data_IF_691166842878
#
_entry.id   IF_691166842878
#
_cell.length_a   1.000
_cell.length_b   1.000
_cell.length_c   1.000
_cell.angle_alpha   90.00
_cell.angle_beta   90.00
_cell.angle_gamma   90.00
#
_symmetry.space_group_name_H-M   'P 1'
#
loop_
_entity.id
_entity.type
_entity.pdbx_description
1 polymer ?
#
# COMPACT_ATOMS: atom_id res chain seq x y z
N UNK A 1 -2.67 5.84 57.80
CA UNK A 1 -4.14 6.40 57.79
C UNK A 1 -4.46 6.86 55.97
N UNK A 2 -5.42 5.50 55.96
CA UNK A 2 -5.91 5.65 54.62
C UNK A 2 -6.79 6.41 54.63
N UNK A 3 -7.06 7.21 52.95
CA UNK A 3 -7.93 7.41 52.17
C UNK A 3 -8.01 7.07 50.83
N UNK A 4 -8.60 5.99 50.22
CA UNK A 4 -8.52 5.62 48.83
C UNK A 4 -10.08 6.84 48.60
N UNK A 5 -10.13 7.23 47.35
CA UNK A 5 -10.55 8.54 46.86
C UNK A 5 -11.14 7.45 45.41
N UNK A 6 -12.32 7.02 44.87
CA UNK A 6 -12.70 6.18 44.05
C UNK A 6 -13.39 7.25 43.01
N UNK A 7 -12.97 6.68 41.75
CA UNK A 7 -13.41 8.07 40.84
C UNK A 7 -14.58 7.06 39.81
N UNK A 8 -15.60 6.99 39.49
CA UNK A 8 -16.82 6.47 39.06
C UNK A 8 -16.51 6.41 37.20
N UNK A 9 -16.80 5.00 37.08
CA UNK A 9 -17.00 4.57 35.75
C UNK A 9 -17.77 4.77 35.06
N UNK A 10 -18.07 5.55 34.27
CA UNK A 10 -19.27 6.28 33.75
C UNK A 10 -19.27 5.61 32.53
N UNK A 11 -20.53 4.76 31.89
CA UNK A 11 -20.34 3.91 30.75
C UNK A 11 -21.67 4.95 30.38
N UNK A 12 -21.53 5.07 28.84
CA UNK A 12 -22.49 5.61 28.15
C UNK A 12 -23.19 4.84 27.49
N UNK A 13 -24.40 4.58 26.90
CA UNK A 13 -25.19 3.91 26.35
C UNK A 13 -25.21 3.91 24.81
N UNK A 14 -25.02 3.04 24.03
CA UNK A 14 -25.15 3.23 22.69
C UNK A 14 -26.53 3.04 22.20
N UNK A 15 -27.22 4.73 21.34
CA UNK A 15 -27.95 4.05 20.86
C UNK A 15 -28.13 3.99 19.66
N UNK A 16 -29.42 2.44 19.56
CA UNK A 16 -29.29 1.74 18.00
C UNK A 16 -30.44 2.71 17.43
N UNK A 17 -30.24 2.79 16.54
CA UNK A 17 -31.42 3.31 15.63
C UNK A 17 -31.84 2.10 14.57
N UNK A 18 -33.64 2.05 14.66
CA UNK A 18 -34.09 0.52 13.59
C UNK A 18 -34.31 1.15 12.28
N UNK A 19 -34.02 0.50 11.12
CA UNK A 19 -34.21 0.16 9.96
C UNK A 19 -35.42 0.69 9.60
N UNK A 20 -35.20 1.22 8.17
CA UNK A 20 -36.63 1.39 7.14
C UNK A 20 -35.95 0.70 5.92
N UNK A 21 -36.63 -0.09 5.56
CA UNK A 21 -35.96 -1.01 4.36
C UNK A 21 -37.31 -0.82 3.56
N UNK A 22 -36.65 -0.03 2.12
CA UNK A 22 -37.66 0.39 1.17
C UNK A 22 -37.16 -0.04 -0.28
N UNK A 23 -38.04 -1.40 -0.43
CA UNK A 23 -37.71 -2.16 -1.61
C UNK A 23 -38.65 -1.22 -3.01
N UNK A 24 -37.93 -1.08 -4.26
CA UNK A 24 -38.90 -0.99 -5.61
C UNK A 24 -37.74 -1.74 -6.28
N UNK A 25 -38.67 -2.62 -7.36
CA UNK A 25 -38.34 -3.43 -8.02
C UNK A 25 -38.37 -2.72 -9.50
N UNK A 26 -38.01 -2.61 -10.59
CA UNK A 26 -37.85 -1.90 -11.88
C UNK A 26 -36.92 -2.97 -13.18
N UNK A 27 -37.87 -3.82 -14.01
CA UNK A 27 -37.23 -4.15 -15.05
C UNK A 27 -37.03 -3.39 -16.14
N UNK A 28 -36.00 -3.57 -17.48
CA UNK A 28 -36.31 -3.99 -18.47
C UNK A 28 -35.23 -3.75 -19.60
N UNK A 29 -34.67 -4.92 -20.01
CA UNK A 29 -33.64 -4.87 -21.30
C UNK A 29 -34.21 -4.19 -22.82
N UNK A 30 -33.95 -4.90 -23.54
CA UNK A 30 -32.27 -5.12 -24.46
C UNK A 30 -31.65 -4.11 -25.72
N UNK A 31 -30.81 -5.23 -26.11
CA UNK A 31 -30.02 -5.11 -27.53
C UNK A 31 -29.77 -3.65 -28.62
N UNK A 32 -28.36 -3.60 -29.28
CA UNK A 32 -28.45 -4.58 -30.01
C UNK A 32 -26.80 -4.42 -30.63
N UNK A 33 -26.05 -5.02 -31.02
CA UNK A 33 -25.35 -5.08 -32.48
C UNK A 33 -24.39 -4.07 -32.73
N UNK A 34 -23.25 -3.70 -33.45
CA UNK A 34 -22.04 -4.30 -34.07
C UNK A 34 -21.13 -3.79 -35.04
N UNK A 35 -19.97 -4.11 -34.97
CA UNK A 35 -18.95 -3.91 -36.14
C UNK A 35 -18.15 -4.37 -36.41
N UNK A 36 -17.39 -5.12 -37.58
CA UNK A 36 -15.89 -5.54 -37.08
C UNK A 36 -14.78 -4.79 -38.27
N UNK A 37 -13.82 -4.87 -38.38
CA UNK A 37 -12.83 -4.46 -39.32
C UNK A 37 -11.25 -4.16 -38.88
N UNK A 38 -10.44 -4.59 -39.53
CA UNK A 38 -9.66 -6.01 -40.38
C UNK A 38 -8.55 -5.50 -40.62
N UNK A 39 -7.59 -6.71 -41.18
CA UNK A 39 -6.58 -6.61 -41.96
C UNK A 39 -4.97 -5.58 -41.13
N UNK A 40 -3.83 -6.12 -41.22
CA UNK A 40 -3.33 -7.23 -42.54
C UNK A 40 -1.66 -7.84 -42.06
N UNK A 41 -1.49 -8.98 -42.90
CA UNK A 41 -0.36 -9.64 -42.54
C UNK A 41 0.99 -8.86 -43.49
N UNK A 42 2.34 -9.58 -42.48
CA UNK A 42 3.54 -9.60 -43.78
C UNK A 42 4.22 -10.02 -42.52
N UNK A 43 4.50 -11.50 -42.77
CA UNK A 43 5.38 -12.39 -44.36
C UNK A 43 7.15 -12.28 -43.73
N UNK A 44 7.94 -13.01 -43.03
CA UNK A 44 8.65 -13.67 -43.35
C UNK A 44 10.10 -13.36 -44.36
N UNK A 45 11.40 -13.67 -43.10
CA UNK A 45 12.43 -14.29 -43.74
C UNK A 45 13.40 -14.88 -42.59
N UNK A 46 13.64 -16.30 -43.00
CA UNK A 46 14.21 -16.84 -42.51
C UNK A 46 15.85 -16.67 -42.72
N UNK A 47 16.96 -17.34 -42.47
CA UNK A 47 17.87 -18.18 -42.62
C UNK A 47 19.10 -18.93 -41.92
N UNK A 48 19.37 -19.96 -41.98
CA UNK A 48 20.00 -20.96 -41.04
C UNK A 48 21.25 -20.95 -41.06
N UNK A 49 22.27 -21.46 -40.26
CA UNK A 49 23.51 -22.57 -40.30
C UNK A 49 24.73 -21.69 -41.18
N UNK A 50 26.00 -22.50 -40.88
CA UNK A 50 26.36 -22.69 -39.53
C UNK A 50 28.65 -23.15 -40.04
N UNK A 51 29.24 -23.90 -39.26
CA UNK A 51 30.13 -23.65 -38.65
C UNK A 51 31.40 -23.47 -38.61
N UNK A 52 32.80 -23.08 -37.96
CA UNK A 52 33.84 -23.80 -38.25
C UNK A 52 35.41 -22.71 -38.21
N UNK A 53 36.35 -23.47 -37.04
CA UNK A 53 37.30 -22.59 -37.19
C UNK A 53 38.36 -22.70 -36.12
N UNK A 54 39.51 -23.51 -35.83
CA UNK A 54 39.96 -23.96 -34.52
C UNK A 54 41.33 -22.92 -34.69
N UNK A 55 41.69 -22.92 -33.39
CA UNK A 55 43.17 -22.92 -33.09
C UNK A 55 44.21 -21.76 -33.29
N UNK A 56 44.90 -21.40 -32.74
CA UNK A 56 46.39 -21.35 -32.46
C UNK A 56 46.48 -21.16 -30.56
N UNK A 57 47.70 -21.83 -30.39
CA UNK A 57 48.45 -21.64 -29.08
C UNK A 57 49.47 -20.60 -28.89
N UNK A 58 48.98 -20.19 -27.88
CA UNK A 58 50.11 -18.76 -27.35
C UNK A 58 51.03 -19.03 -26.16
N UNK A 59 51.85 -19.62 -25.92
CA UNK A 59 52.66 -19.98 -24.74
C UNK A 59 53.14 -18.60 -24.40
N UNK A 60 53.46 -17.97 -23.17
CA UNK A 60 53.61 -17.33 -23.02
C UNK A 60 53.74 -16.80 -20.98
N UNK A 61 55.07 -17.16 -20.35
CA UNK A 61 55.75 -16.61 -19.11
C UNK A 61 55.24 -16.67 -17.88
N UNK A 62 55.67 -17.39 -17.01
CA UNK A 62 55.54 -17.13 -15.62
C UNK A 62 56.41 -15.61 -15.31
N UNK A 63 55.11 -15.17 -14.71
CA UNK A 63 55.69 -14.29 -13.35
C UNK A 63 54.49 -14.55 -12.28
N UNK A 64 55.54 -14.90 -11.04
CA UNK A 64 55.00 -15.30 -9.96
C UNK A 64 55.38 -13.92 -8.96
N UNK A 65 53.79 -13.18 -9.18
CA UNK A 65 53.25 -11.99 -8.74
C UNK A 65 53.12 -12.71 -7.11
N UNK A 66 53.72 -12.91 -5.36
CA UNK A 66 53.68 -12.88 -4.60
C UNK A 66 52.17 -11.80 -4.02
N UNK A 67 51.30 -12.70 -4.29
CA UNK A 67 49.79 -11.17 -4.14
C UNK A 67 49.76 -11.61 -2.44
N UNK A 68 50.43 -10.78 -1.52
CA UNK A 68 50.25 -10.27 -0.22
C UNK A 68 48.66 -10.51 -0.57
N UNK A 69 47.80 -11.07 0.21
CA UNK A 69 46.75 -11.26 1.29
C UNK A 69 46.26 -9.89 1.42
N UNK A 70 46.35 -8.36 1.12
CA UNK A 70 45.33 -7.65 1.54
C UNK A 70 43.59 -8.40 1.06
N UNK A 71 43.27 -8.39 2.29
CA UNK A 71 41.98 -9.01 2.72
C UNK A 71 40.76 -7.92 1.68
N UNK A 72 40.23 -7.83 0.47
CA UNK A 72 39.60 -7.37 0.26
C UNK A 72 38.36 -7.28 1.12
N UNK A 73 37.83 -6.36 1.53
CA UNK A 73 36.47 -6.71 2.87
C UNK A 73 35.73 -7.10 1.38
N UNK A 74 35.38 -8.55 1.29
CA UNK A 74 34.05 -8.58 0.67
C UNK A 74 33.06 -8.13 0.75
N UNK A 75 32.71 -7.40 -0.64
CA UNK A 75 31.52 -6.76 0.14
C UNK A 75 30.43 -7.76 0.47
N UNK A 76 29.61 -7.48 1.66
CA UNK A 76 28.62 -8.70 2.13
C UNK A 76 27.87 -8.84 1.50
N UNK A 77 27.64 -10.24 1.01
CA UNK A 77 26.87 -11.14 -0.36
C UNK A 77 25.27 -10.47 0.57
N UNK A 78 24.54 -10.69 -0.59
CA UNK A 78 22.94 -10.31 -0.02
C UNK A 78 22.37 -11.31 0.87
N UNK A 79 21.75 -11.18 1.81
CA UNK A 79 21.01 -11.63 2.33
C UNK A 79 20.13 -13.31 2.23
N UNK A 80 20.43 -14.20 1.87
CA UNK A 80 19.73 -15.51 1.73
C UNK A 80 18.46 -15.76 2.99
N UNK A 81 17.29 -16.07 2.02
CA UNK A 81 15.91 -16.18 2.86
C UNK A 81 16.59 -17.45 3.65
N UNK A 82 17.47 -18.21 3.38
CA UNK A 82 18.18 -19.19 5.16
C UNK A 82 18.61 -18.77 5.84
N UNK A 83 19.11 -17.14 5.54
CA UNK A 83 19.96 -16.97 6.88
C UNK A 83 18.75 -15.94 7.12
N UNK A 84 17.36 -15.57 6.90
CA UNK A 84 16.93 -14.20 7.10
C UNK A 84 15.32 -15.22 7.54
N UNK A 85 15.39 -14.35 9.07
CA UNK A 85 13.82 -14.73 9.60
C UNK A 85 13.06 -14.07 9.18
N UNK A 86 12.02 -14.00 8.84
CA UNK A 86 11.12 -13.13 8.28
C UNK A 86 9.77 -13.11 9.06
N UNK A 87 9.17 -12.48 10.07
CA UNK A 87 8.37 -11.98 11.31
C UNK A 87 7.31 -10.81 10.94
N UNK A 88 6.19 -11.39 11.25
CA UNK A 88 4.93 -9.69 11.45
C UNK A 88 5.52 -9.57 12.81
N UNK A 89 5.90 -8.09 12.80
CA UNK A 89 5.81 -7.17 14.41
C UNK A 89 4.32 -6.78 14.67
N UNK A 90 4.44 -6.13 16.05
CA UNK A 90 3.01 -5.76 16.27
C UNK A 90 2.47 -4.80 15.52
N UNK A 91 1.56 -4.61 14.73
CA UNK A 91 1.14 -3.75 13.89
C UNK A 91 0.02 -3.28 14.81
N UNK A 92 -0.31 -1.69 14.42
CA UNK A 92 -1.79 -1.53 14.84
C UNK A 92 -3.16 -1.82 14.38
N UNK A 93 -3.80 -2.50 15.05
CA UNK A 93 -5.11 -3.38 14.86
C UNK A 93 -5.67 -2.01 13.44
N UNK A 94 -6.80 -3.18 13.05
CA UNK A 94 -7.61 -1.87 12.37
C UNK A 94 -8.48 -0.97 13.14
N UNK A 95 -8.25 0.06 13.28
CA UNK A 95 -8.69 1.31 13.73
C UNK A 95 -10.05 1.63 13.12
N UNK A 96 -10.43 2.34 13.49
CA UNK A 96 -11.97 3.17 12.99
C UNK A 96 -12.12 3.34 11.91
N UNK A 97 -10.89 3.74 11.39
CA UNK A 97 -10.31 4.14 9.89
C UNK A 97 -10.77 3.20 9.01
N UNK A 98 -10.54 2.00 9.35
CA UNK A 98 -10.55 0.74 8.69
C UNK A 98 -9.51 0.26 7.61
N UNK A 99 -8.03 1.12 8.65
CA UNK A 99 -7.13 0.41 7.90
C UNK A 99 -6.31 -0.43 9.22
N UNK A 100 -5.59 -1.27 8.17
CA UNK A 100 -4.22 -2.42 9.30
C UNK A 100 -2.84 -1.94 8.79
N UNK A 101 -2.35 -1.50 9.84
CA UNK A 101 -0.39 -1.07 9.39
C UNK A 101 0.24 -2.17 10.15
N UNK A 102 1.24 -3.15 9.33
CA UNK A 102 1.79 -4.05 9.73
C UNK A 102 3.67 -4.06 9.80
N UNK A 103 4.29 -3.91 10.53
CA UNK A 103 5.91 -4.30 10.06
C UNK A 103 5.98 -5.80 9.48
N UNK A 104 6.53 -6.07 8.47
CA UNK A 104 7.23 -7.40 8.04
C UNK A 104 8.43 -6.75 8.42
N UNK A 105 9.45 -7.78 9.24
CA UNK A 105 10.65 -7.73 10.17
C UNK A 105 11.30 -9.13 9.53
N UNK A 106 12.43 -8.31 9.03
CA UNK A 106 13.81 -9.22 8.51
C UNK A 106 14.74 -9.65 9.58
N UNK A 107 15.02 -10.20 10.46
CA UNK A 107 16.45 -10.79 10.96
C UNK A 107 17.02 -11.39 10.41
N UNK A 108 18.63 -11.24 10.81
CA UNK A 108 19.27 -11.85 9.97
C UNK A 108 19.95 -12.96 11.27
N UNK A 109 19.34 -14.22 11.06
CA UNK A 109 19.65 -15.30 12.10
C UNK A 109 20.93 -16.08 11.69
N UNK A 110 21.67 -15.62 10.08
CA UNK A 110 22.83 -16.34 10.12
C UNK A 110 24.50 -15.53 11.25
N UNK A 111 25.37 -16.31 10.92
CA UNK A 111 26.89 -16.31 11.87
C UNK A 111 27.56 -14.98 10.88
N UNK A 112 27.23 -14.49 10.06
CA UNK A 112 27.87 -13.32 8.72
C UNK A 112 26.89 -11.89 8.76
N UNK A 113 27.82 -10.93 8.49
CA UNK A 113 26.85 -10.24 8.20
C UNK A 113 26.72 -9.98 6.62
N UNK A 114 24.74 -9.92 6.17
CA UNK A 114 24.63 -9.62 4.90
C UNK A 114 23.78 -8.30 4.82
N UNK A 115 23.59 -8.15 3.34
CA UNK A 115 23.13 -7.09 3.11
C UNK A 115 21.55 -7.04 2.81
N UNK A 116 20.46 -6.33 2.20
CA UNK A 116 19.29 -6.32 1.97
C UNK A 116 19.25 -4.29 1.35
N UNK A 117 17.94 -4.31 0.49
CA UNK A 117 17.77 -3.19 -0.15
C UNK A 117 16.64 -3.46 -0.99
N UNK A 118 15.54 -2.21 -1.14
CA UNK A 118 14.51 -1.92 -1.60
C UNK A 118 13.32 -2.28 -0.90
N UNK A 119 12.36 -3.57 -1.79
CA UNK A 119 11.18 -3.85 -0.78
C UNK A 119 11.32 -5.32 -1.36
N UNK A 120 10.82 -6.17 0.11
CA UNK A 120 10.25 -7.37 -0.43
C UNK A 120 9.50 -7.66 -1.03
N UNK A 121 8.97 -8.44 -2.14
CA UNK A 121 8.08 -9.71 -2.42
C UNK A 121 6.96 -9.62 -1.46
N UNK A 122 5.75 -9.37 -1.59
CA UNK A 122 4.71 -9.61 -0.56
C UNK A 122 3.20 -9.62 -1.37
N UNK A 123 2.80 -11.01 -1.40
CA UNK A 123 1.51 -11.59 -2.01
C UNK A 123 0.59 -11.64 -1.08
N UNK A 124 -0.60 -11.15 -1.07
CA UNK A 124 -1.63 -11.35 -0.02
C UNK A 124 -2.61 -12.71 -0.57
N UNK A 125 -2.44 -13.72 0.33
CA UNK A 125 -3.36 -15.11 0.34
C UNK A 125 -4.57 -15.22 0.69
N UNK A 126 -5.67 -16.19 -0.15
CA UNK A 126 -6.82 -16.06 0.39
C UNK A 126 -6.70 -17.66 1.21
N UNK A 127 -7.62 -17.80 1.78
CA UNK A 127 -8.01 -18.95 2.44
C UNK A 127 -7.27 -20.15 1.38
N UNK A 128 -7.96 -19.99 0.48
CA UNK A 128 -7.56 -21.27 -0.67
C UNK A 128 -5.91 -21.19 -1.07
N UNK A 129 -4.95 -20.44 -0.46
CA UNK A 129 -3.76 -19.99 -1.15
C UNK A 129 -3.43 -19.63 -2.04
N UNK A 130 -4.34 -19.10 -2.36
CA UNK A 130 -4.81 -18.44 -3.76
C UNK A 130 -3.92 -17.14 -3.80
N UNK A 131 -2.94 -16.38 -4.86
CA UNK A 131 -2.75 -14.86 -4.20
C UNK A 131 -4.29 -13.85 -4.71
N UNK A 132 -4.24 -13.22 -4.48
CA UNK A 132 -5.39 -12.53 -4.04
C UNK A 132 -4.83 -10.54 -4.87
N UNK A 133 -4.22 -10.20 -4.40
CA UNK A 133 -3.22 -9.47 -4.01
C UNK A 133 -1.64 -8.83 -4.21
N UNK A 134 -1.16 -8.41 -4.93
CA UNK A 134 0.42 -8.20 -5.02
C UNK A 134 0.76 -6.90 -4.50
N UNK A 135 1.64 -6.66 -3.18
CA UNK A 135 1.29 -5.54 -2.37
C UNK A 135 2.12 -4.17 -3.48
N UNK A 136 1.61 -3.23 -3.88
CA UNK A 136 2.47 -2.18 -4.21
C UNK A 136 3.99 -1.22 -3.64
N UNK A 137 4.83 -1.66 -4.42
CA UNK A 137 5.98 -0.95 -3.69
C UNK A 137 6.00 0.79 -3.66
N UNK A 138 5.95 1.47 -2.61
CA UNK A 138 5.65 3.13 -2.52
C UNK A 138 7.03 3.49 -1.68
N UNK A 139 7.11 4.87 -2.13
CA UNK A 139 7.72 5.32 -1.69
C UNK A 139 9.29 5.51 -2.46
N UNK A 140 10.43 6.15 -1.94
CA UNK A 140 11.66 6.21 -2.55
C UNK A 140 12.58 4.79 -2.03
N UNK A 141 13.62 4.48 -2.58
CA UNK A 141 14.03 3.52 -2.46
C UNK A 141 15.22 3.51 -1.40
N UNK A 142 15.85 3.39 -0.45
CA UNK A 142 15.99 2.66 0.50
C UNK A 142 17.73 2.05 0.15
N UNK A 143 18.65 3.33 0.75
CA UNK A 143 20.28 2.98 0.79
C UNK A 143 20.17 1.31 0.98
N UNK A 144 21.36 0.72 0.75
CA UNK A 144 21.62 -0.68 1.07
C UNK A 144 22.19 -0.88 2.26
N UNK A 145 21.15 -1.23 3.34
CA UNK A 145 21.11 -1.74 4.66
C UNK A 145 22.55 -3.01 5.04
N UNK A 146 23.64 -2.95 5.84
CA UNK A 146 24.17 -4.38 6.15
C UNK A 146 23.77 -4.39 7.73
N UNK A 147 23.05 -5.79 7.39
CA UNK A 147 22.56 -6.50 8.34
C UNK A 147 23.30 -7.50 9.32
N UNK A 148 24.23 -7.03 10.64
CA UNK A 148 24.90 -8.08 11.65
C UNK A 148 23.87 -9.02 11.43
N UNK A 149 24.99 -10.00 12.46
CA UNK A 149 24.06 -11.25 13.05
C UNK A 149 23.27 -10.64 14.03
N UNK A 150 21.46 -10.78 13.98
CA UNK A 150 21.16 -10.31 15.14
C UNK A 150 20.21 -9.15 14.60
N UNK A 151 20.66 -8.36 13.65
CA UNK A 151 20.44 -7.24 12.63
C UNK A 151 18.94 -7.43 12.34
N UNK A 152 18.70 -6.15 12.22
CA UNK A 152 17.14 -6.13 12.00
C UNK A 152 16.79 -5.22 10.96
N UNK A 153 15.77 -5.42 9.74
CA UNK A 153 15.26 -4.46 8.83
C UNK A 153 13.88 -4.66 8.64
N UNK A 154 13.06 -3.48 8.74
CA UNK A 154 11.32 -3.42 8.35
C UNK A 154 11.00 -3.13 7.54
N UNK A 155 10.43 -3.46 6.78
CA UNK A 155 8.83 -3.12 5.69
C UNK A 155 8.16 -3.00 5.96
N UNK A 156 7.05 -2.02 5.76
CA UNK A 156 5.74 -1.80 6.59
C UNK A 156 4.64 -1.92 5.06
N UNK A 157 4.00 -2.62 5.61
CA UNK A 157 2.25 -2.76 4.87
C UNK A 157 1.60 -2.23 5.09
N UNK A 158 0.70 -1.61 4.23
CA UNK A 158 -0.54 -0.90 4.75
C UNK A 158 -1.36 -1.51 4.01
N UNK A 159 -2.53 -1.87 4.67
CA UNK A 159 -3.29 -2.36 4.24
C UNK A 159 -5.03 -1.72 4.41
N UNK A 160 -6.07 -1.45 3.75
CA UNK A 160 -7.18 -1.33 3.67
C UNK A 160 -8.28 -2.33 4.00
N UNK A 161 -8.58 -2.70 5.20
CA UNK A 161 -9.47 -3.63 5.60
C UNK A 161 -10.82 -3.55 5.29
N UNK A 162 -11.51 -2.22 5.59
CA UNK A 162 -12.85 -2.37 5.41
C UNK A 162 -12.94 -0.68 4.97
N UNK A 163 -14.08 0.16 4.32
CA UNK A 163 -14.49 1.24 3.82
C UNK A 163 -15.69 1.66 4.92
N UNK A 164 -15.22 2.64 5.74
CA UNK A 164 -16.81 3.46 6.09
C UNK A 164 -16.87 4.88 5.45
N UNK A 165 -18.06 5.27 5.84
CA UNK A 165 -19.18 4.67 5.19
C UNK A 165 -19.28 3.37 4.08
N UNK A 166 -20.20 3.25 3.96
CA UNK A 166 -20.06 1.87 3.47
C UNK A 166 -20.88 2.46 2.17
N UNK A 167 -20.61 2.12 1.07
CA UNK A 167 -20.56 2.42 -0.51
C UNK A 167 -20.61 1.68 -1.05
N UNK A 168 -21.94 1.35 -2.53
CA UNK A 168 -21.76 0.25 -3.27
C UNK A 168 -20.96 0.51 -4.40
N UNK A 169 -20.19 1.66 -4.57
CA UNK A 169 -18.90 2.09 -4.90
C UNK A 169 -17.47 1.27 -4.31
N UNK A 170 -17.67 0.91 -2.72
CA UNK A 170 -16.65 0.27 -2.29
C UNK A 170 -16.23 -0.78 -3.12
N UNK A 171 -14.64 -1.21 -2.84
CA UNK A 171 -14.54 -2.59 -3.46
C UNK A 171 -14.69 -3.71 -2.59
N UNK A 172 -15.00 -4.52 -2.96
CA UNK A 172 -15.27 -5.86 -2.34
C UNK A 172 -13.50 -5.98 -1.26
N UNK A 173 -13.81 -6.76 -0.10
CA UNK A 173 -13.27 -6.68 0.81
C UNK A 173 -12.98 -8.82 0.84
N UNK A 174 -11.25 -9.17 0.68
CA UNK A 174 -11.14 -10.32 0.64
C UNK A 174 -10.75 -10.78 1.83
N UNK A 175 -11.02 -12.11 2.42
CA UNK A 175 -9.95 -12.71 3.53
C UNK A 175 -8.69 -12.85 3.14
N UNK A 176 -7.39 -12.53 3.87
CA UNK A 176 -6.24 -12.52 3.92
C UNK A 176 -5.67 -13.09 5.32
N UNK A 177 -5.82 -14.85 5.48
CA UNK A 177 -5.08 -15.28 6.36
C UNK A 177 -3.68 -15.06 6.51
N UNK A 178 -3.15 -15.38 5.13
CA UNK A 178 -1.59 -15.46 5.22
C UNK A 178 -0.96 -14.49 4.15
N UNK A 179 0.11 -13.81 4.15
CA UNK A 179 1.03 -13.22 3.37
C UNK A 179 2.16 -14.10 2.57
N UNK A 180 2.59 -14.49 1.22
CA UNK A 180 3.74 -15.09 1.03
C UNK A 180 4.34 -13.82 1.00
N UNK A 181 5.51 -13.94 1.43
CA UNK A 181 7.04 -13.16 1.74
C UNK A 181 8.25 -13.49 1.21
N UNK A 182 8.66 -12.78 -0.07
CA UNK A 182 10.03 -13.41 -0.75
C UNK A 182 10.91 -11.69 -0.28
N UNK A 183 11.91 -12.31 0.63
CA UNK A 183 13.17 -11.62 0.95
C UNK A 183 13.73 -10.82 -0.73
N UNK A 184 14.26 -9.75 -0.65
CA UNK A 184 14.67 -9.12 -1.90
C UNK A 184 16.27 -9.97 -2.29
N UNK A 185 16.05 -9.66 -3.47
CA UNK A 185 17.34 -10.75 -4.14
C UNK A 185 17.25 -11.66 -4.05
N UNK A 186 16.08 -12.37 -3.59
CA UNK A 186 15.72 -14.13 -3.42
C UNK A 186 14.39 -14.80 -4.00
N UNK A 187 14.49 -15.35 -4.72
CA UNK A 187 13.16 -16.47 -5.27
C UNK A 187 12.55 -16.81 -3.87
N UNK A 188 12.93 -17.30 -3.07
CA UNK A 188 12.55 -18.28 -1.91
C UNK A 188 11.22 -17.54 -1.03
N UNK A 189 10.10 -18.07 -0.35
CA UNK A 189 9.63 -17.43 -0.18
C UNK A 189 9.05 -17.96 1.43
N UNK A 190 8.74 -17.02 2.64
CA UNK A 190 8.11 -17.23 4.07
C UNK A 190 6.56 -17.27 3.81
N UNK A 191 5.72 -17.79 4.36
CA UNK A 191 4.33 -17.93 5.21
C UNK A 191 4.21 -16.91 6.34
N UNK A 192 3.75 -15.46 6.15
CA UNK A 192 3.34 -14.89 7.48
C UNK A 192 1.87 -14.66 7.99
N UNK A 193 1.35 -15.22 8.67
CA UNK A 193 0.44 -15.48 9.16
C UNK A 193 -0.39 -13.67 9.69
N UNK A 194 -1.76 -13.19 8.81
CA UNK A 194 -2.03 -11.81 9.70
C UNK A 194 -3.44 -11.71 9.84
N UNK A 195 -4.21 -12.80 9.41
CA UNK A 195 -6.04 -13.36 9.40
C UNK A 195 -6.34 -11.89 9.67
N UNK A 196 -6.51 -11.41 8.56
CA UNK A 196 -7.11 -9.71 8.34
C UNK A 196 -7.81 -9.87 6.91
N UNK A 197 -8.45 -8.95 6.60
CA UNK A 197 -9.18 -8.80 4.91
C UNK A 197 -8.98 -7.33 4.67
N UNK A 198 -8.44 -7.09 3.15
CA UNK A 198 -7.78 -6.21 2.21
C UNK A 198 -9.41 -6.03 1.63
N UNK A 199 -9.42 -4.99 1.28
CA UNK A 199 -10.11 -4.47 0.20
C UNK A 199 -9.75 -4.19 -1.20
N UNK A 200 -8.60 -3.68 -1.22
CA UNK A 200 -7.82 -3.34 -2.66
C UNK A 200 -6.36 -3.60 -2.04
N UNK A 201 -5.23 -3.46 -3.37
CA UNK A 201 -3.70 -4.09 -2.91
C UNK A 201 -3.32 -2.60 -2.47
N UNK A 202 -2.37 -3.70 -1.13
CA UNK A 202 -1.89 -2.77 0.22
C UNK A 202 -0.29 -2.26 -0.24
N UNK A 203 -0.19 -1.23 -0.04
CA UNK A 203 1.12 -0.51 0.13
C UNK A 203 2.23 -1.07 0.89
N UNK A 204 3.34 -0.94 0.29
CA UNK A 204 4.77 -1.79 1.25
C UNK A 204 5.91 -0.39 0.79
N UNK A 205 6.51 -0.33 2.24
CA UNK A 205 7.70 0.71 2.10
C UNK A 205 8.61 -0.07 1.60
N UNK A 206 9.92 1.00 1.14
CA UNK A 206 11.20 0.13 1.23
C UNK A 206 11.79 -0.44 3.05
N UNK A 207 12.83 -1.39 3.03
CA UNK A 207 13.10 -1.66 4.07
C UNK A 207 13.92 -0.54 4.52
N UNK A 208 13.82 -0.42 5.98
CA UNK A 208 14.90 0.33 6.75
C UNK A 208 15.44 -0.34 7.76
N UNK A 209 16.44 0.51 8.37
CA UNK A 209 16.96 0.18 9.81
C UNK A 209 15.85 0.28 10.68
N UNK A 210 15.90 -0.50 11.90
CA UNK A 210 15.07 -0.39 12.65
C UNK A 210 12.97 -0.05 12.32
N UNK A 211 12.57 0.67 13.17
CA UNK A 211 11.22 0.37 13.51
C UNK A 211 10.64 1.84 12.81
N UNK A 212 11.60 2.73 11.93
CA UNK A 212 10.86 3.76 11.46
C UNK A 212 10.99 3.54 9.69
N UNK A 213 10.63 2.27 9.10
CA UNK A 213 10.46 1.96 8.00
C UNK A 213 9.11 2.59 7.57
N UNK A 214 8.00 2.74 8.23
CA UNK A 214 6.85 2.98 8.26
C UNK A 214 6.11 3.94 7.32
N UNK A 215 6.79 5.52 7.64
CA UNK A 215 6.42 6.63 7.31
C UNK A 215 6.04 6.51 6.21
N UNK A 216 6.92 6.14 5.04
CA UNK A 216 6.37 5.93 3.29
C UNK A 216 5.04 5.32 2.68
N UNK A 217 4.75 4.01 3.66
CA UNK A 217 4.10 3.02 3.86
C UNK A 217 2.28 3.59 3.87
N UNK A 218 2.83 4.24 5.26
CA UNK A 218 1.53 5.09 5.94
C UNK A 218 1.48 5.94 4.96
N UNK A 219 2.00 6.99 4.57
CA UNK A 219 1.45 8.05 3.89
C UNK A 219 0.82 7.64 2.54
N UNK A 220 1.48 6.31 1.64
CA UNK A 220 0.87 6.02 0.73
C UNK A 220 -0.45 5.12 0.86
N UNK A 221 -0.33 4.76 1.62
CA UNK A 221 -1.94 4.32 1.85
C UNK A 221 -2.69 4.61 2.55
N UNK A 222 -2.28 5.92 3.18
CA UNK A 222 -3.72 6.44 3.32
C UNK A 222 -3.67 7.70 2.19
N UNK A 223 -2.92 7.78 1.38
CA UNK A 223 -3.44 8.80 0.28
C UNK A 223 -4.24 7.79 -0.79
N UNK A 224 -4.04 6.57 -0.75
CA UNK A 224 -4.69 5.46 -1.42
C UNK A 224 -6.42 5.23 -0.81
N UNK A 225 -6.08 5.35 0.45
CA UNK A 225 -7.64 5.12 1.07
C UNK A 225 -8.58 6.58 0.65
N UNK A 226 -7.87 7.71 1.72
CA UNK A 226 -8.92 8.75 1.03
C UNK A 226 -8.84 8.88 -0.10
N UNK A 227 -8.03 8.54 -1.34
CA UNK A 227 -8.96 8.72 -2.72
C UNK A 227 -9.82 7.35 -3.30
N UNK A 228 -10.06 6.47 -2.94
CA UNK A 228 -11.01 5.92 -2.61
C UNK A 228 -12.43 6.55 -1.83
N UNK A 229 -12.33 6.68 -0.73
CA UNK A 229 -13.55 7.81 -0.08
C UNK A 229 -13.99 8.77 -0.84
N UNK A 230 -13.02 9.37 -1.31
CA UNK A 230 -12.95 10.85 -2.67
C UNK A 230 -14.25 10.29 -3.68
N UNK A 231 -13.49 8.96 -4.22
CA UNK A 231 -14.18 8.40 -5.01
C UNK A 231 -15.76 7.92 -5.06
N UNK A 232 -15.71 7.09 -3.14
CA UNK A 232 -16.76 7.18 -3.05
C UNK A 232 -18.45 8.14 -2.51
N UNK A 233 -17.46 8.75 -1.89
CA UNK A 233 -18.56 10.51 -1.47
C UNK A 233 -18.88 10.73 -2.77
N UNK A 234 -18.70 10.70 -4.25
CA UNK A 234 -18.71 11.46 -5.92
C UNK A 234 -19.71 10.72 -5.85
N UNK A 235 -20.16 9.23 -5.25
CA UNK A 235 -21.40 8.55 -6.08
C UNK A 235 -22.09 7.98 -5.04
N UNK A 236 -22.10 8.92 -3.80
CA UNK A 236 -23.16 8.99 -2.48
C UNK A 236 -24.33 10.34 -2.62
N UNK A 237 -25.38 9.94 -2.17
CA UNK A 237 -26.02 10.99 -1.91
C UNK A 237 -25.44 11.94 -1.56
N UNK A 238 -26.19 13.84 -1.32
CA UNK A 238 -25.90 14.45 -0.71
C UNK A 238 -25.52 14.73 0.77
N UNK A 239 -26.56 14.00 1.32
CA UNK A 239 -26.96 14.07 3.10
C UNK A 239 -25.45 13.31 3.24
N UNK A 240 -24.89 11.87 2.83
CA UNK A 240 -24.33 11.44 3.11
C UNK A 240 -22.12 11.55 2.55
N UNK A 241 -22.75 12.96 1.77
CA UNK A 241 -21.02 12.68 1.00
C UNK A 241 -20.10 13.12 2.08
N UNK A 242 -20.82 14.47 2.80
CA UNK A 242 -19.59 14.77 3.89
C UNK A 242 -18.56 13.85 5.05
N UNK A 243 -19.51 12.87 5.04
CA UNK A 243 -19.11 11.87 5.89
C UNK A 243 -17.84 11.12 5.09
N UNK A 244 -17.56 10.84 4.29
CA UNK A 244 -16.58 10.41 3.32
C UNK A 244 -15.65 11.32 3.27
N UNK A 245 -16.30 13.05 2.86
CA UNK A 245 -14.81 13.89 2.65
C UNK A 245 -14.33 13.79 4.50
N UNK A 246 -14.99 13.57 5.52
CA UNK A 246 -14.66 13.73 6.75
C UNK A 246 -13.73 13.14 7.40
N UNK A 247 -13.83 11.61 6.63
CA UNK A 247 -13.36 10.47 6.53
C UNK A 247 -11.96 10.86 5.89
N UNK A 248 -12.17 10.59 4.94
CA UNK A 248 -11.04 10.98 3.91
C UNK A 248 -9.87 12.04 4.27
N UNK A 249 -10.41 13.15 5.12
CA UNK A 249 -9.68 14.27 6.12
C UNK A 249 -8.96 13.60 7.30
N UNK A 250 -9.62 12.55 7.60
CA UNK A 250 -8.87 12.04 8.74
C UNK A 250 -8.09 11.50 8.49
N UNK A 251 -7.93 10.60 7.21
CA UNK A 251 -6.88 9.74 6.90
C UNK A 251 -5.34 10.31 6.62
N UNK A 252 -5.78 11.16 5.72
CA UNK A 252 -4.72 12.52 5.10
C UNK A 252 -3.93 12.96 6.54
N UNK A 253 -5.03 13.06 7.58
CA UNK A 253 -4.35 14.22 8.99
C UNK A 253 -3.08 13.60 9.90
N UNK A 254 -3.49 12.39 10.09
CA UNK A 254 -2.01 11.28 10.77
C UNK A 254 -0.91 11.49 10.28
N UNK A 255 -0.69 11.13 8.86
CA UNK A 255 0.64 11.24 8.29
C UNK A 255 1.35 12.69 7.70
N UNK A 256 0.44 13.82 7.67
CA UNK A 256 0.39 15.11 7.36
C UNK A 256 1.26 15.42 9.31
N UNK A 257 0.15 15.32 10.37
CA UNK A 257 0.71 15.74 11.71
C UNK A 257 2.29 15.37 11.65
N UNK A 258 2.29 14.05 11.06
CA UNK A 258 3.48 13.90 11.36
C UNK A 258 4.87 14.17 10.74
N UNK A 259 4.51 14.34 9.38
CA UNK A 259 5.50 15.00 8.04
C UNK A 259 6.02 13.93 7.63
N UNK A 260 5.05 12.77 7.53
CA UNK A 260 5.95 11.34 6.84
C UNK A 260 6.22 11.98 5.12
N UNK A 261 7.34 11.22 5.12
CA UNK A 261 7.60 11.12 3.65
C UNK A 261 6.17 10.81 2.85
N UNK A 262 6.00 11.68 1.59
CA UNK A 262 5.23 11.43 1.03
C UNK A 262 4.39 12.17 1.07
N UNK A 263 3.62 12.45 2.14
CA UNK A 263 2.68 12.88 2.98
C UNK A 263 2.52 14.96 2.24
N UNK A 264 3.18 15.71 1.45
CA UNK A 264 2.92 16.45 0.46
C UNK A 264 1.91 16.67 -0.29
N UNK A 265 1.09 18.20 0.73
CA UNK A 265 0.00 18.10 0.34
C UNK A 265 -0.99 17.76 0.88
N UNK A 266 -0.95 16.73 2.08
CA UNK A 266 -2.26 15.95 2.42
C UNK A 266 -2.91 17.43 3.59
N UNK A 267 -2.19 18.16 4.00
CA UNK A 267 -3.06 19.11 4.70
C UNK A 267 -3.81 20.06 4.70
N UNK A 268 -3.25 20.39 2.90
CA UNK A 268 -3.85 21.23 2.54
C UNK A 268 -5.27 20.61 2.10
N UNK A 269 -5.09 18.94 1.39
CA UNK A 269 -6.05 18.47 0.84
C UNK A 269 -6.99 18.12 2.09
N UNK A 270 -6.58 17.81 3.62
CA UNK A 270 -7.75 17.56 4.30
C UNK A 270 -8.48 18.46 4.64
N UNK A 271 -7.83 19.93 4.92
CA UNK A 271 -8.50 21.30 5.27
C UNK A 271 -9.75 21.68 4.29
N UNK A 272 -9.70 20.80 2.51
CA UNK A 272 -10.64 21.32 1.62
C UNK A 272 -11.58 20.47 1.59
N UNK A 273 -10.94 18.83 2.43
CA UNK A 273 -12.60 18.03 2.31
C UNK A 273 -12.85 18.62 3.90
N UNK A 274 -12.78 18.95 4.83
CA UNK A 274 -13.32 19.35 6.11
C UNK A 274 -14.07 20.37 5.78
N UNK A 275 -13.49 21.23 4.77
CA UNK A 275 -14.41 22.42 4.59
C UNK A 275 -15.58 22.59 3.84
N UNK A 276 -15.20 21.29 2.55
CA UNK A 276 -16.38 20.49 1.83
C UNK A 276 -17.58 19.82 3.28
N UNK A 277 -17.33 19.39 3.70
CA UNK A 277 -18.07 18.15 4.64
C UNK A 277 -18.74 19.21 5.87
N UNK A 278 -18.49 20.65 5.66
CA UNK A 278 -18.96 21.50 6.53
C UNK A 278 -19.76 22.72 5.99
N UNK A 279 -19.58 22.27 4.49
CA UNK A 279 -20.94 23.17 3.40
C UNK A 279 -22.30 22.85 3.95
N UNK A 280 -23.55 23.96 4.26
CA UNK A 280 -24.43 23.31 4.23
C UNK A 280 -25.36 21.97 2.99
N UNK A 281 -26.04 21.37 2.40
CA UNK A 281 -26.16 20.62 2.19
C UNK A 281 -27.27 21.35 0.67
N UNK A 282 -27.79 22.16 1.43
CA UNK A 282 -28.74 22.95 1.19
C UNK A 282 -28.72 24.20 1.11
N UNK A 283 -29.31 25.20 -0.20
CA UNK A 283 -29.26 26.48 0.22
C UNK A 283 -28.09 27.43 0.04
N UNK A 284 -26.82 26.75 -0.67
CA UNK A 284 -25.54 27.93 -0.56
C UNK A 284 -25.74 28.76 -1.12
N UNK A 285 -25.37 29.95 -0.68
CA UNK A 285 -25.01 31.35 -1.22
C UNK A 285 -24.03 31.28 -2.34
N UNK A 286 -23.71 32.27 -3.17
CA UNK A 286 -23.05 32.51 -4.19
C UNK A 286 -21.70 32.13 -3.73
N UNK A 287 -21.37 32.58 -2.96
CA UNK A 287 -19.63 32.28 -2.22
C UNK A 287 -19.37 31.13 -2.12
N UNK A 288 -20.13 30.41 -0.96
CA UNK A 288 -19.98 29.09 -0.52
C UNK A 288 -20.34 28.10 -1.92
N UNK A 289 -20.94 28.69 -2.62
CA UNK A 289 -20.45 27.73 -4.49
C UNK A 289 -19.92 27.74 -5.09
N UNK A 290 -19.10 29.64 -5.32
CA UNK A 290 -18.05 29.35 -5.73
C UNK A 290 -16.71 28.70 -4.95
N UNK A 291 -16.43 28.58 -3.37
CA UNK A 291 -15.40 27.75 -2.74
C UNK A 291 -15.93 25.88 -2.74
N UNK A 292 -17.13 25.87 -2.74
CA UNK A 292 -17.27 24.16 -3.08
C UNK A 292 -16.56 24.07 -4.51
N UNK A 293 -16.97 24.35 -5.41
CA UNK A 293 -16.19 24.49 -7.04
C UNK A 293 -14.80 24.42 -6.88
N UNK A 294 -14.36 25.19 -6.41
CA UNK A 294 -12.94 25.74 -5.98
C UNK A 294 -12.27 24.29 -5.39
N UNK A 295 -12.83 24.21 -4.30
CA UNK A 295 -11.97 22.94 -3.54
C UNK A 295 -12.55 21.51 -3.91
N UNK A 296 -13.76 20.76 -5.09
CA UNK A 296 -13.75 20.63 -5.82
C UNK A 296 -12.64 19.92 -6.84
N UNK A 297 -12.67 21.11 -7.61
CA UNK A 297 -11.44 21.22 -8.42
C UNK A 297 -9.98 20.66 -8.04
N UNK A 298 -9.73 21.46 -7.14
CA UNK A 298 -8.34 21.35 -6.53
C UNK A 298 -8.32 19.78 -5.89
N UNK A 299 -9.34 19.36 -5.11
CA UNK A 299 -9.17 17.94 -4.61
C UNK A 299 -9.24 16.61 -5.92
N UNK A 300 -9.80 16.92 -6.99
CA UNK A 300 -9.76 16.28 -8.44
C UNK A 300 -8.63 16.22 -8.73
N UNK A 301 -7.98 17.62 -8.78
CA UNK A 301 -6.72 17.35 -8.94
C UNK A 301 -5.44 16.73 -8.18
N UNK A 302 -6.16 16.81 -6.99
CA UNK A 302 -4.51 16.04 -5.33
C UNK A 302 -4.94 14.50 -5.69
N UNK A 303 -6.14 14.40 -5.93
CA UNK A 303 -6.46 12.59 -6.56
C UNK A 303 -6.63 12.23 -7.69
N UNK A 304 -6.11 12.89 -8.88
CA UNK A 304 -6.09 12.10 -9.94
C UNK A 304 -7.20 11.59 -10.34
N UNK A 305 -8.30 12.49 -10.33
CA UNK A 305 -9.79 12.29 -10.55
C UNK A 305 -10.08 13.28 -11.19
N UNK A 306 -10.14 13.49 -12.50
CA UNK A 306 -10.49 14.69 -13.50
C UNK A 306 -11.98 14.70 -13.11
N UNK A 307 -12.88 15.74 -12.96
CA UNK A 307 -14.29 15.72 -13.44
C UNK A 307 -14.96 15.09 -12.30
N UNK A 308 -14.43 14.40 -11.16
CA UNK A 308 -15.04 13.24 -10.62
C UNK A 308 -16.29 14.36 -9.27
N UNK A 309 -16.03 15.22 -9.43
CA UNK A 309 -17.16 16.30 -8.59
C UNK A 309 -16.43 17.64 -9.50
N UNK A 310 -17.82 18.20 -10.14
CA UNK A 310 -18.38 18.53 -11.40
C UNK A 310 -19.75 20.23 -11.11
#
# INVERSE_FOLDING_TARGET
>A
MFKQGALVKTSVPWLVWAGAVLSASGCVAPSSTSASGGGASGTTKASTAAPGGAGVAGAGQTTQSTQTSGGQAAGASGCLTADIRLTVGGGSPAGAAGSYTVPIILENTGTDACTVHGWPGVAALNSGGTQVYQAMRVGPETAQITLQPGGTAAAVLYAVTTFWPPSSGNPTCSQVPNLLVTPPNETHSAHLQINTSMCVAPALSALSPGSTAGDSALSAGAFAEAQQLWKAGAGAISAVQGAYWTEAAAVLSYPAGTNAPGSTGFSAAAQKLTQLAGLPDAMQNPTQQSESHADTAALNSFFDTPSLYS
#
